data_IF_225631027287
#
_entry.id   IF_225631027287
#
_cell.length_a   1.000
_cell.length_b   1.000
_cell.length_c   1.000
_cell.angle_alpha   90.00
_cell.angle_beta   90.00
_cell.angle_gamma   90.00
#
_symmetry.space_group_name_H-M   'P 1'
#
loop_
_entity.id
_entity.type
_entity.pdbx_description
1 polymer ?
#
# COMPACT_ATOMS: atom_id res chain seq x y z
N UNK A 1 17.42 -7.83 33.39
CA UNK A 1 16.28 -6.96 33.58
C UNK A 1 16.35 -6.22 32.36
N UNK A 2 15.53 -6.39 31.37
CA UNK A 2 15.55 -5.68 30.31
C UNK A 2 14.92 -4.24 30.35
N UNK A 3 15.04 -3.57 30.79
CA UNK A 3 14.59 -1.94 30.32
C UNK A 3 13.82 -2.05 28.91
N UNK A 4 12.84 -2.64 28.45
CA UNK A 4 12.14 -2.51 27.04
C UNK A 4 11.67 -1.23 27.26
N UNK A 5 12.08 -0.46 26.67
CA UNK A 5 11.75 1.14 26.31
C UNK A 5 10.15 1.26 25.64
N UNK A 6 8.95 0.52 26.67
CA UNK A 6 8.00 0.57 25.97
C UNK A 6 7.10 1.48 26.23
N UNK A 7 7.28 2.58 26.10
CA UNK A 7 6.68 4.19 26.64
C UNK A 7 6.00 4.80 24.95
N UNK A 8 6.45 4.40 24.10
CA UNK A 8 6.06 4.57 22.76
C UNK A 8 4.71 3.97 22.44
N UNK A 9 3.72 4.23 22.35
CA UNK A 9 2.34 3.06 21.29
C UNK A 9 2.79 2.85 20.11
N UNK A 10 2.99 1.69 19.79
CA UNK A 10 3.15 1.41 18.40
C UNK A 10 2.05 2.11 17.49
N UNK A 11 3.12 2.48 16.61
CA UNK A 11 2.44 3.26 15.07
C UNK A 11 0.93 2.51 14.95
N UNK A 12 0.09 3.67 14.59
CA UNK A 12 -1.20 2.99 13.98
C UNK A 12 -1.28 3.51 12.94
N UNK A 13 -2.23 1.76 12.41
CA UNK A 13 -2.35 2.42 10.83
C UNK A 13 -2.39 3.43 9.70
N UNK A 14 -2.92 4.53 10.31
CA UNK A 14 -3.24 5.42 9.48
C UNK A 14 -1.54 5.87 9.99
N UNK A 15 -0.74 5.90 10.77
CA UNK A 15 0.43 6.76 10.75
C UNK A 15 1.60 6.09 10.20
N UNK A 16 1.44 4.69 10.22
CA UNK A 16 2.53 3.81 8.86
C UNK A 16 2.14 4.29 7.41
N UNK A 17 0.93 4.32 6.87
CA UNK A 17 0.67 4.85 5.94
C UNK A 17 0.78 6.34 5.49
N UNK A 18 0.84 7.24 6.13
CA UNK A 18 1.27 8.82 6.35
C UNK A 18 2.73 8.61 6.16
N UNK A 19 3.89 7.22 7.03
CA UNK A 19 4.98 7.81 6.27
C UNK A 19 5.22 6.84 6.07
N UNK A 20 4.14 5.74 5.00
CA UNK A 20 4.98 5.71 3.35
C UNK A 20 4.64 6.65 2.34
N UNK A 21 3.73 7.77 2.79
CA UNK A 21 2.99 8.53 1.45
C UNK A 21 4.01 9.51 1.93
N UNK A 22 5.11 10.22 3.02
CA UNK A 22 5.89 11.28 2.93
C UNK A 22 7.26 10.67 2.30
N UNK A 23 7.39 9.28 2.42
CA UNK A 23 8.74 8.75 1.89
C UNK A 23 8.27 9.18 0.25
N UNK A 24 9.96 9.24 -0.41
CA UNK A 24 9.51 8.98 -1.92
C UNK A 24 9.84 7.97 -2.83
N UNK A 25 8.82 6.94 -1.68
CA UNK A 25 8.43 5.41 -2.21
C UNK A 25 7.98 5.62 -3.67
N UNK A 26 7.09 6.27 -3.67
CA UNK A 26 5.88 6.64 -5.10
C UNK A 26 6.94 7.02 -6.20
N UNK A 27 8.33 7.69 -6.03
CA UNK A 27 8.57 8.45 -7.21
C UNK A 27 9.06 6.90 -8.47
N UNK A 28 9.47 6.10 -7.87
CA UNK A 28 9.43 4.89 -9.06
C UNK A 28 8.04 4.58 -9.99
N UNK A 29 7.04 5.14 -9.57
CA UNK A 29 6.07 4.97 -10.17
C UNK A 29 5.36 5.97 -10.64
N UNK A 30 4.91 5.53 -12.07
CA UNK A 30 3.69 6.78 -12.46
C UNK A 30 2.66 7.41 -11.93
N UNK A 31 1.86 8.62 -12.48
CA UNK A 31 0.86 9.06 -12.15
C UNK A 31 -0.72 7.88 -11.30
N UNK A 32 -0.58 7.06 -12.57
CA UNK A 32 -1.29 5.80 -12.18
C UNK A 32 -1.49 5.08 -11.37
N UNK A 33 -0.05 4.72 -11.05
CA UNK A 33 0.30 3.47 -10.91
C UNK A 33 0.27 3.96 -8.64
N UNK A 34 1.00 5.58 -9.11
CA UNK A 34 1.12 5.88 -7.68
C UNK A 34 -0.53 6.77 -7.45
N UNK A 35 -1.23 6.27 -7.86
CA UNK A 35 -3.02 6.60 -7.97
C UNK A 35 -3.58 5.19 -6.49
N UNK A 36 -3.18 4.16 -7.62
CA UNK A 36 -3.51 3.09 -7.20
C UNK A 36 -3.00 2.80 -5.89
N UNK A 37 -1.88 2.69 -5.93
CA UNK A 37 -1.00 2.56 -4.16
C UNK A 37 -1.42 3.79 -3.57
N UNK A 38 -1.71 4.51 -3.15
CA UNK A 38 -2.35 5.91 -3.00
C UNK A 38 -3.94 5.31 -2.28
N UNK A 39 -4.81 4.71 -3.08
CA UNK A 39 -5.70 4.46 -2.61
C UNK A 39 -5.59 2.81 -1.87
N UNK A 40 -4.66 2.05 -2.38
CA UNK A 40 -4.51 1.11 -1.41
C UNK A 40 -3.58 1.30 -0.20
N UNK A 41 -3.03 2.61 -0.07
CA UNK A 41 -2.97 2.74 1.64
C UNK A 41 -3.92 3.35 2.81
N UNK A 42 -4.92 3.87 1.66
CA UNK A 42 -6.37 4.42 2.42
C UNK A 42 -6.82 3.02 2.81
N UNK A 43 -7.06 2.22 1.86
CA UNK A 43 -7.60 0.80 1.91
C UNK A 43 -7.20 0.06 3.66
N UNK A 44 -5.64 -0.11 3.27
CA UNK A 44 -5.04 -0.49 4.73
C UNK A 44 -5.20 0.25 5.75
N UNK A 45 -5.16 1.75 5.95
CA UNK A 45 -5.64 2.37 7.41
C UNK A 45 -6.94 1.82 7.78
N UNK A 46 -7.90 1.25 7.30
CA UNK A 46 -9.15 1.25 7.78
C UNK A 46 -9.63 0.04 7.71
N UNK A 47 -9.10 -1.16 6.94
CA UNK A 47 -8.83 -2.60 6.77
C UNK A 47 -7.80 -3.65 7.06
N UNK A 48 -6.92 -2.91 6.67
CA UNK A 48 -5.68 -3.67 7.18
C UNK A 48 -4.72 -3.88 5.96
N UNK A 49 -3.27 -5.39 6.29
CA UNK A 49 -2.91 -5.92 5.52
C UNK A 49 -3.17 -6.41 4.68
N UNK A 50 -4.09 -7.33 4.77
CA UNK A 50 -4.77 -8.51 4.40
C UNK A 50 -5.54 -8.42 3.33
N UNK A 51 -6.71 -6.89 3.20
CA UNK A 51 -7.28 -6.65 2.28
C UNK A 51 -6.01 -6.23 0.79
N UNK A 52 -5.40 -5.21 1.07
CA UNK A 52 -4.29 -4.79 -0.07
C UNK A 52 -3.54 -6.00 -0.58
N UNK A 53 -3.15 -6.63 -0.17
CA UNK A 53 -2.99 -8.05 -0.49
C UNK A 53 -3.97 -8.69 -1.46
N UNK A 54 -4.90 -8.64 -0.84
CA UNK A 54 -5.80 -9.25 -1.68
C UNK A 54 -5.90 -8.72 -3.25
N UNK A 55 -5.88 -9.19 -4.41
CA UNK A 55 -5.98 -8.70 -5.73
C UNK A 55 -8.12 -8.34 -6.29
N UNK A 56 -8.61 -9.10 -5.41
CA UNK A 56 -9.83 -8.40 -5.15
C UNK A 56 -10.32 -6.66 -4.83
N UNK A 57 -9.09 -6.34 -4.33
CA UNK A 57 -9.08 -4.78 -4.06
C UNK A 57 -9.17 -4.04 -4.64
N UNK A 58 -9.04 -4.39 -6.57
CA UNK A 58 -9.18 -3.69 -7.36
C UNK A 58 -10.38 -3.42 -7.95
N UNK A 59 -11.22 -4.30 -7.74
CA UNK A 59 -12.83 -4.04 -7.65
C UNK A 59 -13.33 -3.34 -6.75
N UNK A 60 -12.88 -2.73 -5.49
CA UNK A 60 -13.51 -1.80 -4.62
C UNK A 60 -13.37 -0.64 -4.88
N UNK A 61 -14.27 0.25 -4.77
CA UNK A 61 -14.18 1.34 -4.58
C UNK A 61 -13.03 1.73 -3.50
N UNK A 62 -12.23 3.12 -3.83
CA UNK A 62 -12.28 4.00 -5.03
C UNK A 62 -11.18 3.41 -6.32
N UNK A 63 -10.74 2.14 -5.87
CA UNK A 63 -9.79 1.78 -7.09
C UNK A 63 -9.89 1.49 -8.00
N UNK A 64 -11.67 0.79 -8.26
CA UNK A 64 -12.08 0.06 -9.45
C UNK A 64 -12.34 1.32 -10.09
N UNK A 65 -12.63 2.78 -9.31
CA UNK A 65 -13.29 3.93 -11.02
C UNK A 65 -11.20 4.19 -11.57
N UNK A 66 -9.94 3.87 -10.81
CA UNK A 66 -8.98 4.32 -11.62
C UNK A 66 -8.92 3.37 -13.15
N UNK A 67 -9.70 2.39 -13.29
CA UNK A 67 -9.49 1.73 -14.02
C UNK A 67 -9.56 0.09 -13.55
N UNK A 68 -10.19 -1.06 -15.18
CA UNK A 68 -10.56 -2.22 -14.72
C UNK A 68 -9.74 -3.03 -13.99
N UNK A 69 -9.80 -4.28 -13.70
CA UNK A 69 -8.38 -5.18 -12.57
C UNK A 69 -7.39 -5.47 -13.78
N UNK A 70 -8.00 -5.94 -15.03
CA UNK A 70 -6.93 -6.20 -16.06
C UNK A 70 -6.12 -5.06 -16.75
N UNK A 71 -6.10 -3.85 -16.96
CA UNK A 71 -5.79 -2.24 -17.20
C UNK A 71 -4.60 -1.82 -16.31
N UNK A 72 -5.47 -2.33 -14.83
CA UNK A 72 -4.56 -2.33 -13.87
C UNK A 72 -3.19 -2.60 -14.09
N UNK A 73 -3.40 -4.03 -13.67
CA UNK A 73 -2.25 -4.75 -13.72
C UNK A 73 -1.40 -4.70 -14.96
N UNK A 74 -2.10 -4.99 -16.37
CA UNK A 74 -1.02 -5.07 -17.50
C UNK A 74 -0.87 -3.54 -17.75
N UNK A 75 -1.36 -2.56 -17.60
CA UNK A 75 -1.40 -1.12 -18.31
C UNK A 75 -0.42 -0.46 -17.40
N UNK A 76 -0.73 -0.54 -16.22
CA UNK A 76 -0.55 0.89 -15.34
C UNK A 76 1.08 -0.23 -14.15
N UNK A 77 0.79 -1.63 -13.83
CA UNK A 77 2.16 -2.09 -13.24
C UNK A 77 2.81 -2.95 -14.34
N UNK A 78 2.24 -3.55 -15.78
CA UNK A 78 2.87 -4.33 -16.88
C UNK A 78 2.82 -5.67 -16.27
N UNK A 79 2.46 -6.04 -15.58
CA UNK A 79 1.92 -7.59 -15.51
C UNK A 79 1.37 -7.69 -13.69
N UNK A 80 0.49 -9.12 -13.74
CA UNK A 80 0.36 -9.64 -12.29
C UNK A 80 1.61 -9.63 -11.40
N UNK A 81 2.82 -10.33 -11.90
CA UNK A 81 3.56 -10.32 -10.82
C UNK A 81 4.71 -8.54 -10.12
N UNK A 82 4.58 -7.92 -11.26
CA UNK A 82 4.82 -6.45 -10.82
C UNK A 82 4.06 -5.38 -9.86
N UNK A 83 2.62 -6.17 -10.14
CA UNK A 83 1.76 -5.66 -8.99
C UNK A 83 1.73 -6.25 -8.01
N UNK A 84 2.02 -7.55 -7.75
CA UNK A 84 1.82 -8.28 -6.15
C UNK A 84 3.37 -7.68 -6.06
N UNK A 85 4.59 -8.03 -6.83
CA UNK A 85 6.20 -7.15 -6.16
C UNK A 85 5.63 -5.69 -5.59
N UNK A 86 5.07 -5.13 -6.29
CA UNK A 86 4.45 -3.81 -5.53
C UNK A 86 4.03 -3.33 -4.72
N UNK A 87 3.01 -4.35 -4.29
CA UNK A 87 2.14 -4.27 -2.93
C UNK A 87 2.80 -5.16 -1.72
N UNK A 88 3.60 -6.06 -2.13
CA UNK A 88 4.55 -6.83 -1.19
C UNK A 88 5.73 -5.78 -0.69
N UNK A 89 6.42 -5.19 -1.57
CA UNK A 89 7.06 -3.84 -0.94
C UNK A 89 6.60 -2.81 -0.07
N UNK A 90 5.18 -2.27 -0.76
CA UNK A 90 4.20 -1.34 0.27
C UNK A 90 4.31 -2.01 1.70
N UNK A 91 3.43 -3.24 1.23
CA UNK A 91 3.49 -4.05 2.87
C UNK A 91 5.06 -4.11 3.86
N UNK A 92 6.03 -3.90 3.03
CA UNK A 92 7.50 -3.78 3.78
C UNK A 92 7.75 -2.67 4.31
N UNK A 93 7.14 -1.53 3.15
CA UNK A 93 7.39 -0.25 3.66
C UNK A 93 6.76 0.48 4.92
N UNK A 94 5.43 -0.56 4.88
CA UNK A 94 4.31 -0.15 5.61
C UNK A 94 5.00 -0.40 7.13
N UNK A 95 5.49 -1.37 7.42
CA UNK A 95 6.27 -2.29 8.59
C UNK A 95 8.02 -1.65 8.94
N UNK A 96 8.54 -1.42 7.81
CA UNK A 96 9.78 -0.96 8.10
C UNK A 96 9.70 0.10 9.12
N UNK A 97 8.83 0.82 8.85
CA UNK A 97 8.82 2.17 9.39
C UNK A 97 7.91 1.90 10.97
N UNK A 98 8.16 1.06 11.94
CA UNK A 98 7.96 0.77 13.38
C UNK A 98 9.31 0.39 14.06
#
# INVERSE_FOLDING_TARGET
>A
ICHVAFDKPPLTRNERANNVRKRDYFTKYGEQARAVLESLLDKYADEGIHEIENINVLREPPICNLGSPTEILKGVFGGRDKYLEAVKELGTELYKAA
#
